data_IF_456472216032
#
_entry.id   IF_456472216032
#
_cell.length_a   1.000
_cell.length_b   1.000
_cell.length_c   1.000
_cell.angle_alpha   90.00
_cell.angle_beta   90.00
_cell.angle_gamma   90.00
#
_symmetry.space_group_name_H-M   'P 1'
#
loop_
_entity.id
_entity.type
_entity.pdbx_description
1 polymer ?
#
# COMPACT_ATOMS: atom_id res chain seq x y z
N UNK A 1 23.16 -15.34 11.23
CA UNK A 1 23.07 -14.71 9.63
C UNK A 1 22.58 -13.86 9.35
N UNK A 2 23.55 -13.40 8.88
CA UNK A 2 23.65 -11.39 7.94
C UNK A 2 22.41 -11.37 7.53
N UNK A 3 22.15 -10.55 7.53
CA UNK A 3 20.87 -9.85 6.87
C UNK A 3 21.17 -10.08 5.11
N UNK A 4 22.10 -10.25 4.31
CA UNK A 4 22.37 -10.63 3.22
C UNK A 4 21.72 -11.71 2.37
N UNK A 5 21.31 -13.15 3.20
CA UNK A 5 21.61 -14.04 3.14
C UNK A 5 19.91 -14.14 2.22
N UNK A 6 18.93 -13.57 2.78
CA UNK A 6 17.22 -13.53 2.74
C UNK A 6 17.23 -12.55 1.69
N UNK A 7 17.77 -11.54 1.07
CA UNK A 7 17.13 -10.91 0.13
C UNK A 7 17.61 -12.10 -1.48
N UNK A 8 18.49 -13.06 -1.53
CA UNK A 8 18.92 -13.21 -2.82
C UNK A 8 18.24 -14.46 -3.25
N UNK A 9 16.83 -15.22 -3.31
CA UNK A 9 15.74 -15.67 -3.83
C UNK A 9 14.71 -14.85 -4.56
N UNK A 10 15.37 -14.81 -5.69
CA UNK A 10 14.85 -14.40 -6.60
C UNK A 10 13.44 -14.41 -7.32
N UNK A 11 13.17 -16.34 -7.05
CA UNK A 11 12.04 -16.79 -7.41
C UNK A 11 11.28 -17.03 -6.39
N UNK A 12 9.95 -16.48 -6.61
CA UNK A 12 8.76 -16.94 -5.85
C UNK A 12 8.92 -18.74 -5.62
N UNK A 13 8.69 -19.07 -4.13
CA UNK A 13 8.76 -19.78 -3.45
C UNK A 13 7.32 -20.75 -4.08
N UNK A 14 7.45 -22.09 -4.24
CA UNK A 14 6.21 -22.60 -4.38
C UNK A 14 5.30 -22.65 -3.38
N UNK A 15 3.98 -22.11 -3.12
CA UNK A 15 3.03 -22.53 -1.98
C UNK A 15 2.54 -23.94 -1.58
N UNK A 16 2.87 -24.24 -0.71
CA UNK A 16 2.43 -25.20 -0.23
C UNK A 16 1.19 -25.44 0.48
N UNK A 17 0.09 -26.36 0.44
CA UNK A 17 -1.11 -26.72 1.15
C UNK A 17 -1.21 -28.13 1.21
N UNK A 18 -1.66 -27.90 2.24
CA UNK A 18 -2.82 -29.72 2.44
C UNK A 18 -3.98 -29.40 2.71
N UNK A 19 -4.72 -30.37 1.87
CA UNK A 19 -6.48 -30.07 1.64
C UNK A 19 -6.94 -30.43 2.71
N UNK A 20 -8.10 -29.79 3.96
CA UNK A 20 -8.03 -30.44 4.97
C UNK A 20 -9.97 -29.77 4.89
N UNK A 21 -10.66 -30.44 5.79
CA UNK A 21 -12.12 -29.48 6.02
C UNK A 21 -13.24 -29.49 4.92
N UNK A 22 -13.24 -30.64 3.91
CA UNK A 22 -13.87 -31.12 2.38
C UNK A 22 -14.76 -31.91 3.42
N UNK A 23 -16.30 -31.64 3.16
CA UNK A 23 -17.39 -32.87 3.32
C UNK A 23 -17.07 -33.87 2.08
N UNK A 24 -16.68 -33.30 1.04
CA UNK A 24 -16.66 -34.28 0.07
C UNK A 24 -15.73 -34.10 -0.79
N UNK A 25 -15.06 -34.50 -1.96
CA UNK A 25 -14.25 -34.10 -3.07
C UNK A 25 -15.15 -32.53 -3.72
N UNK A 26 -13.75 -31.53 -4.19
CA UNK A 26 -14.25 -30.51 -4.52
C UNK A 26 -13.08 -29.90 -6.10
N UNK A 27 -13.92 -29.36 -6.83
CA UNK A 27 -12.27 -29.14 -8.32
C UNK A 27 -11.73 -27.78 -7.31
N UNK A 28 -10.46 -28.41 -7.94
CA UNK A 28 -9.15 -27.60 -7.53
C UNK A 28 -9.46 -26.19 -7.84
N UNK A 29 -10.17 -25.77 -8.75
CA UNK A 29 -10.29 -24.56 -8.83
C UNK A 29 -11.25 -23.76 -7.88
N UNK A 30 -12.04 -24.88 -7.45
CA UNK A 30 -13.14 -24.09 -6.46
C UNK A 30 -12.32 -24.14 -5.12
N UNK A 31 -11.33 -25.03 -5.04
CA UNK A 31 -10.37 -25.26 -3.95
C UNK A 31 -9.83 -23.85 -3.31
N UNK A 32 -9.23 -23.76 -4.97
CA UNK A 32 -7.81 -22.16 -4.59
C UNK A 32 -9.13 -20.88 -4.20
N UNK A 33 -10.06 -21.04 -4.85
CA UNK A 33 -10.55 -19.66 -4.95
C UNK A 33 -11.16 -19.56 -3.45
N UNK A 34 -12.04 -20.64 -2.95
CA UNK A 34 -13.19 -20.95 -1.56
C UNK A 34 -12.44 -20.95 -0.33
N UNK A 35 -11.23 -22.13 -0.33
CA UNK A 35 -10.60 -22.49 0.40
C UNK A 35 -9.13 -21.10 0.95
N UNK A 36 -8.57 -21.05 -0.49
CA UNK A 36 -7.21 -20.55 -0.14
C UNK A 36 -7.27 -18.94 -0.44
N UNK A 37 -8.76 -18.64 -1.18
CA UNK A 37 -8.57 -17.25 -1.54
C UNK A 37 -8.20 -16.44 -2.16
N UNK A 38 -7.36 -17.27 -3.78
CA UNK A 38 -7.02 -17.19 -4.99
C UNK A 38 -8.04 -16.33 -5.63
N UNK A 39 -7.56 -14.94 -6.05
CA UNK A 39 -7.84 -13.92 -6.79
C UNK A 39 -8.51 -14.87 -8.32
N UNK A 40 -9.46 -14.35 -8.93
CA UNK A 40 -10.02 -15.28 -10.59
C UNK A 40 -8.48 -14.99 -11.32
N UNK A 41 -7.79 -13.57 -11.15
CA UNK A 41 -6.43 -13.55 -11.70
C UNK A 41 -5.29 -14.10 -11.57
N UNK A 42 -5.24 -14.62 -10.43
CA UNK A 42 -4.28 -15.60 -10.04
C UNK A 42 -4.71 -16.50 -10.18
N UNK A 43 -5.64 -17.10 -10.37
CA UNK A 43 -6.17 -18.55 -11.05
C UNK A 43 -5.96 -18.88 -12.34
N UNK A 44 -6.33 -17.66 -13.23
CA UNK A 44 -6.13 -17.63 -14.79
C UNK A 44 -4.04 -17.66 -14.68
N UNK A 45 -3.42 -17.05 -13.63
CA UNK A 45 -2.40 -16.84 -14.17
C UNK A 45 -1.43 -18.66 -14.20
N UNK A 46 -1.77 -19.61 -12.69
CA UNK A 46 -1.35 -20.76 -12.83
C UNK A 46 -2.53 -21.85 -13.42
N UNK A 47 -3.08 -21.64 -13.98
CA UNK A 47 -4.46 -22.50 -14.86
C UNK A 47 -3.58 -23.56 -15.76
N UNK A 48 -2.25 -22.89 -16.45
CA UNK A 48 -1.14 -23.86 -17.26
C UNK A 48 -0.18 -24.15 -16.96
N UNK A 49 -0.11 -25.26 -16.02
CA UNK A 49 1.63 -25.82 -15.56
C UNK A 49 1.72 -25.31 -14.10
N UNK A 50 0.64 -24.24 -13.62
CA UNK A 50 1.21 -23.92 -11.98
C UNK A 50 0.62 -24.69 -11.03
N UNK A 51 -0.47 -25.62 -11.37
CA UNK A 51 -1.03 -26.37 -9.93
C UNK A 51 -0.62 -27.79 -9.95
N UNK A 52 -0.14 -28.51 -9.18
CA UNK A 52 0.12 -29.55 -8.87
C UNK A 52 -0.55 -30.34 -8.03
N UNK A 53 -0.92 -31.50 -7.51
CA UNK A 53 -1.69 -32.43 -6.70
C UNK A 53 -1.28 -33.57 -6.30
N UNK A 54 -0.49 -33.53 -5.39
CA UNK A 54 0.12 -34.85 -4.76
C UNK A 54 1.70 -35.15 -5.88
N UNK A 55 2.33 -33.86 -5.88
CA UNK A 55 2.95 -33.69 -6.95
C UNK A 55 3.13 -33.74 -8.35
N UNK A 56 2.05 -33.89 -9.07
CA UNK A 56 2.00 -34.55 -10.22
C UNK A 56 1.15 -32.74 -10.71
N UNK A 57 1.40 -32.46 -11.87
CA UNK A 57 0.75 -31.30 -12.65
C UNK A 57 -0.94 -31.54 -13.05
N UNK A 58 -1.66 -30.45 -12.41
CA UNK A 58 -3.38 -31.02 -13.07
C UNK A 58 -4.15 -30.01 -13.81
N UNK A 59 -4.91 -30.71 -14.56
CA UNK A 59 -5.93 -29.08 -14.87
C UNK A 59 -6.87 -28.91 -13.89
N UNK A 60 -7.36 -27.57 -13.95
CA UNK A 60 -8.32 -26.73 -13.41
C UNK A 60 -9.81 -27.56 -12.70
N UNK A 61 -10.14 -28.83 -13.50
CA UNK A 61 -11.10 -29.53 -12.95
C UNK A 61 -10.88 -30.61 -11.97
N UNK A 62 -9.43 -31.04 -11.85
CA UNK A 62 -8.99 -32.28 -10.73
C UNK A 62 -9.94 -32.00 -9.72
N UNK A 63 -9.96 -33.19 -9.15
CA UNK A 63 -11.12 -33.35 -7.64
C UNK A 63 -9.73 -33.19 -6.90
N UNK A 64 -10.10 -32.56 -5.79
CA UNK A 64 -9.07 -32.69 -4.25
C UNK A 64 -10.09 -33.07 -3.35
N UNK A 65 -9.51 -33.78 -2.34
CA UNK A 65 -9.96 -34.67 -1.38
C UNK A 65 -8.75 -34.39 0.12
N UNK A 66 -9.61 -34.53 1.12
CA UNK A 66 -8.55 -34.24 2.19
C UNK A 66 -7.32 -35.31 2.40
N UNK A 67 -6.02 -34.62 2.53
CA UNK A 67 -5.05 -35.45 2.63
C UNK A 67 -3.88 -34.86 1.55
N UNK A 68 -4.83 -34.72 0.45
CA UNK A 68 -4.43 -34.21 -0.82
C UNK A 68 -3.44 -32.77 -0.43
N UNK A 69 -1.53 -33.03 -1.34
CA UNK A 69 -0.69 -32.28 -1.25
C UNK A 69 -1.36 -31.56 -2.44
N UNK A 70 -1.77 -29.74 -1.88
CA UNK A 70 -1.28 -28.90 -3.26
C UNK A 70 0.14 -27.68 -3.52
N UNK A 71 0.35 -28.12 -4.41
CA UNK A 71 1.52 -26.84 -4.95
C UNK A 71 1.16 -25.96 -5.42
N UNK A 72 1.09 -24.66 -5.60
CA UNK A 72 0.88 -23.19 -6.49
C UNK A 72 2.56 -22.54 -7.05
N UNK A 73 2.75 -22.96 -7.99
CA UNK A 73 3.79 -22.33 -8.45
C UNK A 73 3.13 -21.00 -9.85
N UNK A 74 3.65 -19.88 -9.31
CA UNK A 74 3.09 -18.41 -9.96
C UNK A 74 4.35 -18.87 -11.10
N UNK A 75 4.00 -18.44 -11.94
CA UNK A 75 4.81 -17.64 -13.33
C UNK A 75 5.75 -16.70 -13.17
N UNK A 76 6.65 -16.73 -13.78
CA UNK A 76 8.14 -15.44 -13.41
C UNK A 76 7.33 -14.39 -13.74
N UNK A 77 7.74 -12.98 -13.24
CA UNK A 77 7.36 -11.77 -13.74
C UNK A 77 8.34 -11.29 -14.66
N UNK A 78 8.46 -10.99 -15.32
CA UNK A 78 9.42 -9.49 -15.58
C UNK A 78 9.11 -8.29 -14.82
N UNK A 79 10.87 -7.88 -14.69
CA UNK A 79 10.65 -6.82 -14.23
C UNK A 79 10.32 -5.64 -14.81
N UNK A 80 9.46 -4.37 -14.24
CA UNK A 80 8.83 -3.09 -14.91
C UNK A 80 10.49 -2.58 -15.47
N UNK A 81 11.57 -3.06 -15.68
CA UNK A 81 12.89 -2.01 -16.13
C UNK A 81 12.75 -1.83 -14.86
N UNK A 82 12.73 -0.42 -14.03
CA UNK A 82 12.93 0.40 -12.90
C UNK A 82 14.69 -0.21 -12.70
N UNK A 83 15.13 0.77 -12.71
CA UNK A 83 16.96 0.82 -12.84
C UNK A 83 17.10 0.98 -11.11
N UNK A 84 17.88 0.09 -10.28
CA UNK A 84 18.11 0.35 -9.09
C UNK A 84 18.93 1.49 -8.94
N UNK A 85 19.07 2.54 -7.78
CA UNK A 85 19.58 3.52 -7.11
C UNK A 85 20.04 2.74 -5.97
N UNK A 86 21.30 3.04 -5.53
CA UNK A 86 21.42 3.11 -3.67
C UNK A 86 21.23 4.43 -3.52
N UNK A 87 20.09 4.14 -2.76
CA UNK A 87 19.32 5.22 -1.73
C UNK A 87 18.93 4.54 -0.62
N UNK A 88 19.11 5.55 0.71
CA UNK A 88 18.99 5.42 2.38
C UNK A 88 17.38 4.87 2.03
N UNK A 89 17.11 3.05 2.55
CA UNK A 89 16.08 2.57 2.73
C UNK A 89 15.68 2.46 3.71
N UNK A 90 14.52 2.77 4.99
CA UNK A 90 14.15 2.84 6.31
C UNK A 90 13.35 1.41 6.25
N UNK A 91 13.46 0.71 6.66
CA UNK A 91 12.69 -0.31 6.49
C UNK A 91 12.08 -0.41 8.23
N UNK A 92 10.67 -0.75 8.26
CA UNK A 92 10.10 -0.74 8.79
C UNK A 92 9.10 -2.47 9.78
N UNK A 93 9.32 -2.80 8.61
CA UNK A 93 9.02 -4.01 8.67
C UNK A 93 9.49 -5.14 7.72
N UNK A 94 9.61 -6.01 7.66
CA UNK A 94 9.96 -6.89 6.46
C UNK A 94 9.71 -8.34 6.61
N UNK A 95 9.34 -9.60 5.50
CA UNK A 95 9.06 -10.49 6.15
C UNK A 95 8.81 -10.84 4.56
N UNK A 96 8.50 -12.79 4.23
CA UNK A 96 8.83 -13.66 3.20
C UNK A 96 8.16 -12.81 1.90
N UNK A 97 6.73 -12.44 2.66
CA UNK A 97 5.59 -11.82 1.64
C UNK A 97 5.59 -10.28 1.37
N UNK A 98 6.14 -9.23 2.29
CA UNK A 98 5.84 -8.13 2.28
C UNK A 98 6.79 -7.28 2.85
N UNK A 99 7.08 -6.03 2.38
CA UNK A 99 8.03 -5.08 3.20
C UNK A 99 7.08 -3.50 3.48
N UNK A 100 7.67 -3.12 4.74
CA UNK A 100 6.79 -1.74 4.63
C UNK A 100 8.21 -0.93 5.14
N UNK A 101 8.39 -0.09 4.22
CA UNK A 101 9.04 0.99 4.39
C UNK A 101 8.58 2.56 4.67
N UNK A 102 9.66 3.69 5.33
CA UNK A 102 9.20 4.98 5.80
C UNK A 102 10.07 6.03 4.51
N UNK A 103 8.95 5.86 3.69
CA UNK A 103 9.14 7.33 2.30
C UNK A 103 9.73 8.67 2.89
N UNK A 104 11.27 8.57 2.77
CA UNK A 104 11.14 10.35 2.68
C UNK A 104 10.33 11.27 1.99
N UNK A 105 10.26 12.69 2.59
CA UNK A 105 9.57 13.41 1.67
C UNK A 105 10.44 14.16 0.16
N UNK A 106 10.18 14.98 -0.42
CA UNK A 106 10.59 14.90 -2.11
C UNK A 106 11.16 13.99 -2.78
N UNK A 107 10.19 12.87 -2.26
CA UNK A 107 10.67 11.29 -3.61
C UNK A 107 9.28 11.11 -3.70
N UNK A 108 9.32 10.26 -5.19
CA UNK A 108 7.65 9.75 -5.77
C UNK A 108 8.26 8.39 -4.98
N UNK A 109 6.53 8.12 -4.98
CA UNK A 109 6.88 5.90 -4.73
C UNK A 109 7.07 5.33 -6.05
N UNK A 110 7.11 5.65 -7.04
CA UNK A 110 7.06 5.41 -8.50
C UNK A 110 7.37 5.83 -9.95
N UNK A 111 8.45 5.70 -10.53
CA UNK A 111 8.86 6.58 -11.99
C UNK A 111 7.42 6.78 -12.81
N UNK A 112 7.74 8.35 -13.02
CA UNK A 112 5.93 8.74 -13.66
C UNK A 112 6.83 9.51 -15.37
N UNK A 113 5.97 9.15 -16.45
CA UNK A 113 6.20 9.79 -17.28
C UNK A 113 7.04 11.47 -17.03
N UNK A 114 7.77 11.64 -17.66
CA UNK A 114 8.83 13.13 -17.83
C UNK A 114 9.05 13.37 -16.12
N UNK A 115 9.00 12.59 -15.31
CA UNK A 115 9.73 12.71 -14.09
C UNK A 115 11.25 11.87 -13.77
N UNK A 116 12.21 12.75 -14.11
CA UNK A 116 13.68 11.94 -14.14
C UNK A 116 14.44 11.82 -12.45
N UNK A 117 13.14 12.03 -11.50
CA UNK A 117 13.66 12.38 -9.90
C UNK A 117 13.95 11.04 -9.66
N UNK A 118 14.68 10.13 -8.48
CA UNK A 118 14.93 9.40 -7.92
C UNK A 118 13.19 9.24 -6.97
N UNK A 119 13.31 7.23 -6.93
CA UNK A 119 11.71 7.13 -6.85
C UNK A 119 11.97 5.90 -5.37
N UNK A 120 10.90 5.90 -4.47
CA UNK A 120 10.92 4.64 -3.64
C UNK A 120 11.48 3.21 -4.39
N UNK A 121 10.36 3.33 -5.79
CA UNK A 121 10.81 2.10 -6.51
C UNK A 121 12.44 1.70 -6.70
N UNK A 122 13.22 3.05 -7.08
CA UNK A 122 14.64 2.49 -7.09
C UNK A 122 15.48 1.96 -6.68
N UNK A 123 14.85 2.64 -5.07
CA UNK A 123 15.87 2.19 -3.88
C UNK A 123 15.09 0.64 -3.66
N UNK A 124 14.01 0.40 -3.49
CA UNK A 124 13.60 -1.04 -3.69
C UNK A 124 14.41 -2.14 -4.38
N UNK A 125 14.17 -1.38 -5.24
CA UNK A 125 14.61 -2.24 -6.70
C UNK A 125 16.68 -2.53 -5.89
N UNK A 126 17.40 -1.71 -5.66
CA UNK A 126 18.68 -1.70 -5.33
C UNK A 126 18.86 -2.70 -3.82
N UNK A 127 17.82 -2.62 -3.08
CA UNK A 127 17.74 -3.72 -1.95
C UNK A 127 17.50 -4.94 -2.26
N UNK A 128 16.42 -5.54 -3.06
CA UNK A 128 16.08 -6.41 -3.71
C UNK A 128 16.96 -6.68 -4.70
N UNK A 129 17.16 -6.26 -5.76
CA UNK A 129 18.24 -7.02 -7.13
C UNK A 129 17.43 -6.32 -8.23
N UNK A 130 17.96 -6.74 -9.37
CA UNK A 130 17.09 -6.83 -10.82
C UNK A 130 16.18 -7.54 -11.14
N UNK A 131 16.30 -8.71 -10.03
CA UNK A 131 15.02 -9.40 -10.53
C UNK A 131 13.81 -9.71 -9.61
N UNK A 132 14.01 -8.55 -8.76
CA UNK A 132 12.93 -8.00 -7.70
C UNK A 132 11.45 -7.77 -8.92
N UNK A 133 10.42 -7.85 -8.48
CA UNK A 133 8.77 -7.18 -8.95
C UNK A 133 8.61 -5.82 -8.02
N UNK A 134 8.65 -4.56 -8.45
CA UNK A 134 8.32 -3.52 -7.61
C UNK A 134 6.34 -3.99 -7.40
N UNK A 135 5.83 -4.03 -6.24
CA UNK A 135 4.34 -4.31 -6.52
C UNK A 135 3.64 -3.12 -5.23
N UNK A 136 3.86 -2.22 -4.91
CA UNK A 136 3.27 -1.36 -4.40
C UNK A 136 2.28 -1.34 -3.82
N UNK A 137 1.55 -1.76 -2.43
CA UNK A 137 0.21 -1.86 -2.60
C UNK A 137 -0.61 -0.44 -2.29
N UNK A 138 0.48 0.30 -1.69
CA UNK A 138 -0.06 1.63 -0.67
C UNK A 138 0.88 2.87 -1.68
N UNK A 139 0.12 3.41 -1.61
CA UNK A 139 1.32 4.87 -2.21
C UNK A 139 1.22 6.15 -1.86
N UNK A 140 2.35 6.98 -1.81
CA UNK A 140 2.23 8.48 -0.90
C UNK A 140 2.88 9.42 -2.02
N UNK A 141 2.19 10.60 -1.98
CA UNK A 141 2.43 11.83 -2.86
C UNK A 141 3.98 11.80 -2.63
N UNK A 142 4.54 12.64 -3.65
CA UNK A 142 6.04 13.16 -3.45
C UNK A 142 6.78 13.49 -2.05
N UNK A 143 5.67 14.76 -1.87
CA UNK A 143 6.14 14.95 -0.61
C UNK A 143 5.47 15.05 0.79
N UNK A 144 4.29 13.87 0.72
CA UNK A 144 4.11 13.05 1.52
C UNK A 144 5.06 11.94 2.02
N UNK A 145 5.33 12.02 3.33
CA UNK A 145 6.19 10.92 4.19
C UNK A 145 5.80 9.72 4.83
N UNK A 146 5.95 8.80 5.34
CA UNK A 146 5.58 7.49 5.89
C UNK A 146 5.71 6.44 5.46
N UNK A 147 4.78 5.55 6.23
CA UNK A 147 4.30 3.94 5.95
C UNK A 147 4.11 4.14 4.19
N UNK A 148 4.91 3.41 3.13
CA UNK A 148 4.70 2.73 2.22
C UNK A 148 4.53 1.17 1.94
N UNK A 149 3.49 0.02 1.56
CA UNK A 149 3.79 -1.18 1.79
C UNK A 149 4.23 -1.58 0.51
N UNK A 150 4.69 -2.61 0.39
CA UNK A 150 5.06 -3.19 -0.83
C UNK A 150 4.88 -4.56 -0.74
N UNK A 151 4.40 -5.69 -1.51
CA UNK A 151 4.18 -7.12 -1.74
C UNK A 151 5.83 -7.40 -2.47
N UNK A 152 6.33 -8.39 -1.86
CA UNK A 152 7.26 -9.22 -2.55
C UNK A 152 6.55 -10.62 -3.41
N UNK A 153 5.56 -10.68 -3.30
CA UNK A 153 5.07 -11.72 -4.03
C UNK A 153 4.15 -11.31 -4.70
N UNK A 154 3.40 -12.04 -5.73
CA UNK A 154 2.31 -12.37 -6.91
C UNK A 154 0.84 -12.29 -5.86
N UNK A 155 1.26 -13.29 -5.14
CA UNK A 155 -0.20 -13.41 -3.86
C UNK A 155 -0.38 -12.72 -2.68
N UNK A 156 0.66 -12.02 -2.16
CA UNK A 156 0.64 -11.06 -1.53
C UNK A 156 0.17 -9.69 -1.95
N UNK A 157 0.38 -10.00 -2.84
CA UNK A 157 0.28 -8.31 -3.80
C UNK A 157 -1.53 -8.18 -3.89
N UNK A 158 -2.00 -9.79 -4.58
CA UNK A 158 -3.54 -9.98 -5.27
C UNK A 158 -4.30 -9.68 -3.66
N UNK A 159 -3.92 -10.37 -2.13
CA UNK A 159 -4.67 -10.67 -1.42
C UNK A 159 -4.81 -8.94 -0.70
N UNK A 160 -3.78 -8.40 -0.43
CA UNK A 160 -3.41 -7.35 0.20
C UNK A 160 -4.07 -6.37 -0.51
N UNK A 161 -4.01 -6.07 -2.28
CA UNK A 161 -5.04 -5.24 -3.22
C UNK A 161 -6.56 -5.39 -2.82
N UNK A 162 -6.99 -6.53 -2.38
CA UNK A 162 -8.61 -7.17 -2.24
C UNK A 162 -8.65 -6.48 -0.75
N UNK A 163 -8.25 -7.00 0.55
CA UNK A 163 -8.22 -6.43 1.65
C UNK A 163 -8.30 -5.00 1.96
N UNK A 164 -7.62 -4.27 1.06
CA UNK A 164 -7.63 -2.66 0.89
C UNK A 164 -8.78 -2.28 0.46
N UNK A 165 -9.32 -2.79 -0.42
CA UNK A 165 -10.56 -2.69 -1.85
C UNK A 165 -11.65 -2.76 -0.50
N UNK A 166 -11.91 -3.79 0.14
CA UNK A 166 -12.61 -4.50 1.10
C UNK A 166 -12.41 -3.37 2.50
N UNK A 167 -11.66 -2.73 2.59
CA UNK A 167 -11.78 -1.57 3.64
C UNK A 167 -11.07 -2.26 4.74
N UNK A 168 -10.60 -2.75 4.92
CA UNK A 168 -9.80 -3.56 5.94
C UNK A 168 -8.40 -3.25 6.44
N UNK A 169 -7.80 -1.93 5.33
CA UNK A 169 -6.84 -1.19 5.95
C UNK A 169 -6.82 -0.05 7.12
N UNK A 170 -6.67 0.22 7.77
CA UNK A 170 -6.70 1.54 8.70
C UNK A 170 -5.11 2.07 8.48
N UNK A 171 -5.96 3.49 8.03
CA UNK A 171 -4.65 4.72 7.51
C UNK A 171 -4.41 5.39 8.79
N UNK A 172 -3.72 5.99 9.06
CA UNK A 172 -3.70 7.09 10.11
C UNK A 172 -2.24 7.93 9.70
N UNK A 173 -2.79 8.97 9.50
CA UNK A 173 -1.46 10.23 9.13
C UNK A 173 -1.89 11.33 10.05
N UNK A 174 -0.79 11.85 10.59
CA UNK A 174 0.05 13.19 11.26
C UNK A 174 0.18 13.73 10.09
N UNK A 175 -0.35 14.91 10.39
CA UNK A 175 -0.36 16.63 9.46
C UNK A 175 -0.06 17.62 10.03
N UNK A 176 0.71 18.77 9.78
CA UNK A 176 0.32 19.96 10.67
C UNK A 176 -1.04 21.09 9.40
N UNK A 177 -1.81 21.85 10.48
CA UNK A 177 -3.13 22.61 9.21
C UNK A 177 -2.68 23.92 9.57
N UNK A 178 -3.28 24.99 8.86
CA UNK A 178 -3.00 26.03 9.08
C UNK A 178 -4.35 26.52 9.97
N UNK A 179 -3.70 27.27 10.92
CA UNK A 179 -5.03 27.49 12.31
C UNK A 179 -5.27 26.47 12.70
N UNK A 180 -6.88 26.56 13.03
CA UNK A 180 -7.01 25.81 14.41
C UNK A 180 -8.68 25.20 13.94
N UNK A 181 -8.78 24.39 13.43
CA UNK A 181 -10.42 23.93 13.37
C UNK A 181 -11.41 24.40 14.46
N UNK A 182 -12.23 24.88 14.04
CA UNK A 182 -13.65 25.05 15.03
C UNK A 182 -13.66 24.02 16.09
N UNK A 183 -14.08 22.81 15.36
CA UNK A 183 -14.39 21.06 16.10
C UNK A 183 -12.82 20.67 16.56
N UNK A 184 -13.04 20.18 17.68
CA UNK A 184 -11.93 19.21 17.91
C UNK A 184 -11.65 18.13 17.08
N UNK A 185 -12.57 17.83 16.67
CA UNK A 185 -12.80 16.34 15.66
C UNK A 185 -13.83 16.19 14.85
N UNK A 186 -13.83 16.14 13.68
CA UNK A 186 -14.80 15.76 12.88
C UNK A 186 -15.13 14.50 11.83
N UNK A 187 -15.63 14.67 10.62
CA UNK A 187 -15.37 13.87 9.49
C UNK A 187 -16.01 14.78 8.29
N UNK A 188 -14.79 14.48 7.20
CA UNK A 188 -14.79 15.35 6.06
C UNK A 188 -15.92 13.94 4.95
N UNK A 189 -16.88 14.25 4.22
CA UNK A 189 -17.45 13.10 3.61
C UNK A 189 -17.85 14.32 2.23
N UNK A 190 -16.91 13.74 1.34
CA UNK A 190 -16.73 15.07 0.28
C UNK A 190 -16.10 14.63 -0.90
N UNK A 191 -17.05 14.17 -2.05
CA UNK A 191 -16.33 13.85 -2.87
C UNK A 191 -15.07 14.45 -3.93
N UNK A 192 -14.36 13.97 -4.01
CA UNK A 192 -13.36 14.58 -4.97
C UNK A 192 -12.94 13.89 -6.38
N UNK A 193 -12.26 15.01 -7.43
CA UNK A 193 -12.53 14.69 -8.40
C UNK A 193 -10.98 15.71 -9.05
N UNK A 194 -10.84 15.72 -10.22
CA UNK A 194 -9.84 16.01 -10.75
C UNK A 194 -10.25 17.68 -11.52
N UNK A 195 -9.64 19.07 -11.12
CA UNK A 195 -10.61 20.10 -11.21
C UNK A 195 -10.32 20.61 -13.02
N UNK A 196 -9.33 20.04 -13.58
CA UNK A 196 -9.48 19.75 -15.18
C UNK A 196 -8.61 18.58 -15.53
N UNK A 197 -9.00 18.17 -16.89
CA UNK A 197 -8.10 17.22 -17.40
C UNK A 197 -6.74 18.25 -17.68
N UNK A 198 -5.33 17.10 -17.13
CA UNK A 198 -4.32 17.25 -17.28
C UNK A 198 -3.69 18.18 -15.71
N UNK A 199 -4.80 18.46 -14.83
CA UNK A 199 -4.41 19.41 -13.92
C UNK A 199 -4.35 18.64 -12.97
N UNK A 200 -2.79 18.99 -12.15
CA UNK A 200 -2.45 18.31 -11.17
C UNK A 200 -3.78 17.96 -9.78
N UNK A 201 -4.04 19.40 -9.80
CA UNK A 201 -4.77 20.16 -8.61
C UNK A 201 -6.09 19.07 -8.35
N UNK A 202 -7.02 18.91 -7.27
CA UNK A 202 -8.04 17.99 -7.01
C UNK A 202 -8.74 18.91 -6.16
N UNK A 203 -10.54 19.26 -6.90
CA UNK A 203 -11.24 19.86 -5.91
C UNK A 203 -12.40 18.90 -5.44
N UNK A 204 -13.46 19.70 -4.40
CA UNK A 204 -14.56 19.02 -4.08
C UNK A 204 -15.24 18.86 -5.05
N UNK A 205 -16.34 18.24 -5.23
CA UNK A 205 -17.68 18.51 -6.35
C UNK A 205 -18.41 17.30 -6.57
N UNK A 206 -19.44 17.45 -6.23
CA UNK A 206 -20.59 16.59 -6.43
C UNK A 206 -20.04 15.27 -7.30
N UNK A 207 -20.15 15.64 -8.34
CA UNK A 207 -20.06 14.69 -9.08
C UNK A 207 -18.58 13.73 -9.61
N UNK A 208 -17.31 14.41 -8.20
CA UNK A 208 -16.43 13.37 -7.68
C UNK A 208 -16.30 12.34 -7.25
N UNK A 209 -15.50 11.27 -7.17
CA UNK A 209 -15.50 10.00 -6.40
C UNK A 209 -15.40 10.35 -5.04
N UNK A 210 -16.54 9.52 -4.50
CA UNK A 210 -16.80 9.52 -2.65
C UNK A 210 -15.32 9.19 -2.33
N UNK A 211 -15.21 10.55 -0.74
CA UNK A 211 -13.72 10.86 0.01
C UNK A 211 -14.21 10.87 1.21
N UNK A 212 -13.84 10.06 1.79
CA UNK A 212 -13.57 10.51 3.94
C UNK A 212 -12.96 10.31 4.28
N UNK A 213 -12.93 11.72 5.23
CA UNK A 213 -11.06 11.31 6.21
C UNK A 213 -11.83 11.98 7.46
N UNK A 214 -11.81 11.63 8.63
CA UNK A 214 -12.09 11.50 10.11
C UNK A 214 -10.26 12.50 10.42
N UNK A 215 -10.68 13.43 10.84
CA UNK A 215 -9.85 14.60 11.54
C UNK A 215 -10.00 14.75 12.90
N UNK A 216 -8.49 14.98 14.02
CA UNK A 216 -8.47 15.11 15.29
C UNK A 216 -7.42 15.78 15.48
N UNK A 217 -7.79 16.95 16.57
CA UNK A 217 -6.88 18.01 16.83
C UNK A 217 -5.73 17.55 17.93
N UNK A 218 -4.83 17.00 17.91
CA UNK A 218 -3.71 16.21 18.66
C UNK A 218 -3.30 17.71 19.72
N UNK A 219 -2.86 18.69 19.06
CA UNK A 219 -2.21 19.46 20.11
C UNK A 219 -2.44 21.55 19.04
N UNK A 220 -2.31 21.76 19.72
CA UNK A 220 -2.10 23.94 18.98
C UNK A 220 -0.88 23.99 19.70
N UNK A 221 -0.34 24.42 18.21
CA UNK A 221 1.44 24.79 18.29
C UNK A 221 1.06 26.44 18.46
N UNK A 222 2.43 26.94 19.59
CA UNK A 222 3.01 27.92 19.37
C UNK A 222 2.35 28.98 18.38
N UNK A 223 2.45 28.88 17.19
CA UNK A 223 2.44 29.52 16.02
C UNK A 223 0.88 30.01 15.75
N UNK A 224 0.11 29.39 16.61
CA UNK A 224 -1.06 29.19 16.22
C UNK A 224 -1.85 28.14 14.82
N UNK A 225 -1.02 27.33 14.52
CA UNK A 225 -1.20 25.93 13.52
C UNK A 225 -1.87 24.93 14.59
N UNK A 226 -2.09 23.94 13.97
CA UNK A 226 -2.68 22.81 14.89
C UNK A 226 -2.20 21.36 14.34
N UNK A 227 -1.88 20.27 15.40
CA UNK A 227 -1.18 19.10 14.66
C UNK A 227 -2.54 18.23 14.81
N UNK A 228 -3.08 17.56 13.81
CA UNK A 228 -4.08 16.83 13.74
C UNK A 228 -3.50 15.28 13.44
N UNK A 229 -4.20 14.34 14.02
CA UNK A 229 -4.51 12.89 13.14
C UNK A 229 -5.58 12.86 12.55
N UNK A 230 -5.04 12.27 11.44
CA UNK A 230 -5.81 11.96 10.13
C UNK A 230 -6.23 10.45 9.95
N UNK A 231 -7.92 10.03 9.81
CA UNK A 231 -8.15 9.02 9.12
C UNK A 231 -8.71 8.65 7.96
N UNK A 232 -7.70 7.93 6.95
CA UNK A 232 -8.77 7.60 5.90
C UNK A 232 -9.43 6.63 5.51
N UNK A 233 -10.78 6.69 5.47
CA UNK A 233 -11.90 5.76 4.76
C UNK A 233 -11.70 5.42 3.40
N UNK A 234 -10.90 6.83 2.56
CA UNK A 234 -10.38 6.06 1.41
C UNK A 234 -9.73 6.62 0.55
N UNK A 235 -8.81 6.32 -0.05
CA UNK A 235 -7.86 6.89 -0.79
C UNK A 235 -7.54 7.35 -2.19
N UNK A 236 -8.26 8.91 -1.82
CA UNK A 236 -8.02 9.45 -3.24
C UNK A 236 -6.58 10.74 -3.22
N UNK A 237 -6.29 10.61 -4.96
CA UNK A 237 -4.95 11.83 -4.56
C UNK A 237 -5.74 12.92 -4.13
N UNK A 238 -4.70 13.49 -3.38
CA UNK A 238 -4.58 14.61 -2.62
C UNK A 238 -5.49 14.31 -1.40
N UNK A 239 -6.22 13.66 -1.08
CA UNK A 239 -7.81 13.40 -0.23
C UNK A 239 -7.29 14.51 1.06
N UNK A 240 -6.37 13.83 1.76
CA UNK A 240 -5.96 14.69 2.89
C UNK A 240 -5.98 16.42 2.80
N UNK A 241 -4.93 16.49 2.15
CA UNK A 241 -4.89 18.12 1.09
C UNK A 241 -5.84 18.98 0.59
N UNK A 242 -7.06 18.55 0.22
CA UNK A 242 -8.27 18.40 -0.74
C UNK A 242 -9.38 18.56 0.52
N UNK A 243 -9.30 17.80 1.52
CA UNK A 243 -10.26 17.97 2.38
C UNK A 243 -9.85 19.15 3.57
N UNK A 244 -8.64 19.03 4.10
CA UNK A 244 -8.52 19.96 4.99
C UNK A 244 -8.49 21.54 4.35
N UNK A 245 -8.03 21.75 3.19
CA UNK A 245 -8.41 23.16 2.57
C UNK A 245 -9.83 23.80 2.74
N UNK A 246 -10.40 22.58 1.52
CA UNK A 246 -12.34 22.52 1.74
C UNK A 246 -12.98 23.03 3.15
N UNK A 247 -12.61 22.43 4.45
CA UNK A 247 -12.87 23.05 5.95
C UNK A 247 -12.38 23.99 6.36
N UNK A 248 -11.46 25.13 4.86
CA UNK A 248 -10.68 26.45 5.82
C UNK A 248 -9.31 26.00 6.07
N UNK A 249 -8.79 24.81 6.60
CA UNK A 249 -7.32 24.69 7.39
C UNK A 249 -6.41 23.97 6.10
N UNK A 250 -6.00 24.71 5.11
CA UNK A 250 -5.36 23.44 4.53
C UNK A 250 -3.87 23.30 5.25
N UNK A 251 -2.98 22.17 4.95
CA UNK A 251 -2.13 22.02 5.51
C UNK A 251 -0.78 23.09 5.58
N UNK A 252 -0.02 23.45 6.68
CA UNK A 252 1.00 23.84 6.11
C UNK A 252 1.60 23.97 5.57
N UNK A 253 2.51 24.87 4.54
CA UNK A 253 3.20 24.82 3.60
C UNK A 253 2.54 24.18 2.05
N UNK A 254 1.35 23.89 1.99
CA UNK A 254 0.89 23.21 0.59
C UNK A 254 0.74 24.43 -0.22
N UNK A 255 1.85 23.83 -1.37
CA UNK A 255 1.92 24.67 -2.75
C UNK A 255 0.63 24.85 -3.79
N UNK A 256 -0.28 23.65 -3.22
CA UNK A 256 -1.65 23.91 -4.19
C UNK A 256 -2.98 24.23 -3.68
N UNK A 257 -3.48 24.47 -2.33
CA UNK A 257 -4.16 24.24 -1.43
C UNK A 257 -4.09 25.69 -0.40
N UNK A 258 -2.93 25.70 -0.07
CA UNK A 258 -2.59 26.46 1.03
C UNK A 258 -1.70 27.81 0.90
N UNK A 259 -1.07 28.09 2.26
CA UNK A 259 -0.07 29.30 1.63
C UNK A 259 1.58 28.19 1.31
N UNK A 260 1.96 28.54 -0.04
CA UNK A 260 3.99 28.00 -0.14
C UNK A 260 4.65 28.16 0.80
N UNK A 261 5.50 26.94 1.51
CA UNK A 261 6.50 27.84 2.14
C UNK A 261 7.64 26.62 1.16
N UNK A 262 8.39 26.70 1.62
CA UNK A 262 10.03 26.12 1.02
C UNK A 262 10.28 24.82 0.99
N UNK A 263 10.26 24.37 2.53
CA UNK A 263 9.95 23.09 3.44
C UNK A 263 8.54 22.24 2.89
N UNK A 264 7.66 22.63 2.19
CA UNK A 264 6.59 21.87 1.62
C UNK A 264 5.60 21.52 2.47
N UNK A 265 4.39 21.20 2.14
CA UNK A 265 3.63 20.40 3.09
C UNK A 265 3.75 19.45 4.57
N UNK A 266 3.21 19.45 5.55
CA UNK A 266 3.82 18.58 6.77
C UNK A 266 2.49 17.71 6.63
N UNK A 267 2.71 16.29 6.42
CA UNK A 267 2.30 15.32 6.01
C UNK A 267 2.82 14.21 6.04
N UNK A 268 2.37 13.09 6.83
CA UNK A 268 3.26 12.06 7.20
C UNK A 268 2.47 10.56 7.59
N UNK A 269 2.39 9.39 6.57
CA UNK A 269 1.81 8.21 7.05
C UNK A 269 2.15 7.51 8.71
N UNK A 270 1.48 7.83 9.69
CA UNK A 270 2.37 7.60 11.03
C UNK A 270 2.15 5.75 11.52
N UNK A 271 0.73 5.32 10.84
CA UNK A 271 0.37 4.00 11.64
C UNK A 271 -0.66 3.75 10.74
N UNK A 272 -0.40 2.28 10.01
CA UNK A 272 -0.69 1.38 9.63
C UNK A 272 -1.33 0.03 9.87
N UNK A 273 -2.46 -0.31 9.74
CA UNK A 273 -2.90 -1.64 10.17
C UNK A 273 -3.73 -2.18 9.15
N UNK A 274 -2.74 -3.49 8.98
CA UNK A 274 -3.74 -4.29 7.84
C UNK A 274 -3.33 -5.78 8.31
N UNK A 275 -4.40 -6.77 7.69
CA UNK A 275 -4.68 -8.04 7.53
C UNK A 275 -3.41 -8.53 7.17
N UNK A 276 -2.30 -9.73 7.42
CA UNK A 276 -0.87 -9.88 7.26
C UNK A 276 -1.78 -11.24 5.54
N UNK A 277 -0.88 -10.89 4.81
CA UNK A 277 -1.98 -12.06 3.74
C UNK A 277 -1.83 -13.13 3.62
N UNK A 278 -0.86 -13.94 4.20
CA UNK A 278 -0.91 -15.43 4.67
C UNK A 278 -1.77 -16.16 5.95
N UNK A 279 -1.60 -14.95 7.05
CA UNK A 279 -1.73 -15.74 8.60
C UNK A 279 -2.83 -15.15 8.59
N UNK A 280 -3.49 -13.76 7.74
CA UNK A 280 -4.57 -13.06 8.37
C UNK A 280 -4.44 -12.25 9.75
N UNK A 281 -3.79 -12.97 10.26
CA UNK A 281 -3.68 -11.68 11.44
C UNK A 281 -2.76 -10.12 11.34
N UNK A 282 -3.78 -9.51 12.09
CA UNK A 282 -3.44 -7.89 12.07
C UNK A 282 -2.03 -7.23 12.52
N UNK A 283 -1.37 -6.95 11.38
CA UNK A 283 -0.06 -6.09 11.67
C UNK A 283 -0.81 -4.98 11.92
N UNK A 284 0.52 -4.43 12.75
CA UNK A 284 0.46 -2.90 12.85
C UNK A 284 1.74 -2.27 12.93
N UNK A 285 1.85 -1.52 12.06
CA UNK A 285 3.41 -0.76 11.39
C UNK A 285 3.07 0.75 11.86
N UNK A 286 4.03 1.02 12.64
CA UNK A 286 4.14 2.53 13.27
C UNK A 286 5.66 3.15 12.62
N UNK A 287 5.39 4.67 12.15
CA UNK A 287 6.59 5.49 11.90
C UNK A 287 6.38 6.83 12.46
N UNK A 288 7.38 7.33 12.98
CA UNK A 288 6.94 8.53 13.37
C UNK A 288 7.53 9.80 12.66
N UNK A 289 6.84 10.99 12.62
CA UNK A 289 6.65 12.48 11.92
C UNK A 289 7.74 12.46 12.29
N UNK A 290 8.98 13.04 11.34
CA UNK A 290 10.57 13.90 11.63
C UNK A 290 9.84 15.05 12.50
N UNK A 291 8.63 15.73 11.74
CA UNK A 291 7.99 17.15 12.09
C UNK A 291 7.74 17.37 13.41
N UNK A 292 7.53 16.39 14.09
CA UNK A 292 7.27 16.59 15.31
C UNK A 292 8.46 16.76 16.71
N UNK A 293 9.48 16.33 16.41
CA UNK A 293 10.70 16.43 16.88
C UNK A 293 11.66 17.75 16.79
N UNK A 294 11.16 18.47 15.40
CA UNK A 294 11.74 19.49 15.17
C UNK A 294 10.98 21.23 15.69
#
# INVERSE_FOLDING_TARGET
>A
MTNGEIAKKSAEAPMLYTAEGLSEPMRISEYLRMRLGLSVTLIKRVKYGGVFLNGENVHMRAMVQNGDEIEIRFPKEASEGIPPMDLPLEILYEDAHLIAVCKPRNMPTHPSKGNSLPTLANAVMHYFGEDFVFRAITRLDRDTSGIVLIAKTQYAAARLSEDMKAGKFKKIYTAIAEGIPEEKEGRIDAPIRREAEGEMRRIVAEDGKRAVTDYQVIRVREDGNSILSLRLHTGRTHQIRVHMAHIGHPLLGDFLYGTKSEDGYFLHCTKMEIPHPITGEMLTIVSKPPFLYE
#
